data_IF_295127409215
#
_entry.id   IF_295127409215
#
_cell.length_a   1.000
_cell.length_b   1.000
_cell.length_c   1.000
_cell.angle_alpha   90.00
_cell.angle_beta   90.00
_cell.angle_gamma   90.00
#
_symmetry.space_group_name_H-M   'P 1'
#
loop_
_entity.id
_entity.type
_entity.pdbx_description
1 polymer ?
#
# COMPACT_ATOMS: atom_id res chain seq x y z
N UNK A 1 -38.45 -15.88 -8.94
CA UNK A 1 -37.58 -14.95 -8.72
C UNK A 1 -36.01 -15.10 -8.49
N UNK A 2 -35.21 -14.45 -9.27
CA UNK A 2 -34.37 -14.50 -8.76
C UNK A 2 -33.48 -13.91 -7.98
N UNK A 3 -31.72 -14.28 -7.71
CA UNK A 3 -31.56 -13.60 -6.42
C UNK A 3 -31.57 -12.22 -7.15
N UNK A 4 -30.65 -11.51 -8.49
CA UNK A 4 -30.92 -10.28 -9.33
C UNK A 4 -32.15 -9.35 -8.87
N UNK A 5 -33.06 -10.27 -9.18
CA UNK A 5 -34.76 -9.33 -8.77
C UNK A 5 -34.60 -8.93 -7.76
N UNK A 6 -34.40 -9.91 -6.48
CA UNK A 6 -34.27 -9.50 -5.40
C UNK A 6 -33.85 -8.04 -4.40
N UNK A 7 -32.59 -8.26 -5.21
CA UNK A 7 -31.14 -7.57 -5.16
C UNK A 7 -31.66 -5.90 -5.70
N UNK A 8 -31.96 -6.13 -7.02
CA UNK A 8 -32.78 -4.92 -7.37
C UNK A 8 -34.21 -4.15 -6.98
N UNK A 9 -35.32 -4.93 -6.47
CA UNK A 9 -36.23 -4.62 -5.33
C UNK A 9 -35.77 -4.12 -3.81
N UNK A 10 -34.87 -4.73 -3.68
CA UNK A 10 -34.46 -4.01 -2.45
C UNK A 10 -33.69 -2.57 -2.54
N UNK A 11 -32.85 -2.32 -3.72
CA UNK A 11 -32.24 -1.09 -4.19
C UNK A 11 -32.93 -0.35 -4.56
N UNK A 12 -34.08 -0.82 -4.99
CA UNK A 12 -35.38 0.52 -5.22
C UNK A 12 -35.81 0.61 -3.97
N UNK A 13 -36.11 0.16 -3.36
CA UNK A 13 -36.76 0.56 -1.81
C UNK A 13 -36.18 1.32 -1.40
N UNK A 14 -34.41 0.78 -1.35
CA UNK A 14 -33.82 1.98 -0.79
C UNK A 14 -33.64 3.27 -1.38
N UNK A 15 -33.76 3.19 -2.54
CA UNK A 15 -33.84 4.51 -3.33
C UNK A 15 -35.18 5.76 -3.14
N UNK A 16 -36.47 5.20 -2.95
CA UNK A 16 -37.81 5.84 -2.30
C UNK A 16 -37.20 5.73 -0.74
N UNK A 17 -35.74 5.55 -0.30
CA UNK A 17 -35.85 6.30 1.48
C UNK A 17 -35.32 7.04 1.48
N UNK A 18 -34.29 8.17 0.31
CA UNK A 18 -33.09 9.29 0.23
C UNK A 18 -32.41 9.20 0.00
N UNK A 19 -31.98 8.29 -0.63
CA UNK A 19 -30.86 7.73 -1.09
C UNK A 19 -30.41 9.17 -2.54
N UNK A 20 -29.26 9.68 -2.62
CA UNK A 20 -28.93 10.43 -3.43
C UNK A 20 -28.01 9.85 -4.66
N UNK A 21 -27.67 8.62 -4.43
CA UNK A 21 -27.22 8.09 -5.32
C UNK A 21 -27.59 6.58 -5.40
N UNK A 22 -28.24 6.04 -6.57
CA UNK A 22 -28.29 4.22 -6.45
C UNK A 22 -28.08 4.33 -8.08
N UNK A 23 -27.05 3.46 -8.53
CA UNK A 23 -26.56 2.66 -9.38
C UNK A 23 -25.73 2.01 -9.56
N UNK A 24 -25.20 1.20 -10.26
CA UNK A 24 -24.00 0.46 -11.16
C UNK A 24 -23.01 1.64 -11.00
N UNK A 25 -21.72 1.14 -10.07
CA UNK A 25 -20.85 1.52 -10.26
C UNK A 25 -19.67 0.89 -11.24
N UNK A 26 -18.50 0.47 -11.31
CA UNK A 26 -17.29 0.42 -12.14
C UNK A 26 -16.19 1.09 -11.72
N UNK A 27 -15.17 0.07 -10.78
CA UNK A 27 -13.79 0.53 -10.47
C UNK A 27 -13.22 0.13 -11.34
N UNK A 28 -12.32 1.13 -12.32
CA UNK A 28 -11.81 1.16 -12.87
C UNK A 28 -10.07 1.20 -12.50
N UNK A 29 -9.31 0.61 -12.73
CA UNK A 29 -7.61 1.51 -12.06
C UNK A 29 -7.35 1.31 -10.52
N UNK A 30 -8.18 0.36 -9.88
CA UNK A 30 -7.83 -0.16 -8.34
C UNK A 30 -6.67 -0.93 -8.62
N UNK A 31 -5.82 -0.42 -7.91
CA UNK A 31 -4.09 -1.18 -7.25
C UNK A 31 -4.60 -1.16 -5.82
N UNK A 32 -3.65 -1.80 -5.46
CA UNK A 32 -2.90 -1.67 -3.68
C UNK A 32 -2.16 -0.46 -3.66
N UNK A 33 -1.42 0.05 -4.79
CA UNK A 33 0.11 0.92 -5.08
C UNK A 33 -0.78 2.08 -5.68
N UNK A 34 -1.91 1.95 -5.85
CA UNK A 34 -2.74 3.63 -6.52
C UNK A 34 -2.91 4.64 -5.49
N UNK A 35 -1.75 5.41 -5.47
CA UNK A 35 -1.20 6.74 -4.82
C UNK A 35 -2.33 7.84 -5.55
N UNK A 36 -3.53 7.74 -4.80
CA UNK A 36 -4.16 9.47 -5.09
C UNK A 36 -5.96 9.21 -5.51
N UNK A 37 -6.20 7.94 -5.16
CA UNK A 37 -7.88 8.40 -4.61
C UNK A 37 -8.31 7.67 -3.78
N UNK A 38 -8.80 8.49 -3.03
CA UNK A 38 -9.41 7.91 -1.87
C UNK A 38 -10.67 7.66 -1.60
N UNK A 39 -11.24 6.60 -2.44
CA UNK A 39 -13.10 6.39 -2.30
C UNK A 39 -13.33 5.43 -1.23
N UNK A 40 -14.06 6.14 0.20
CA UNK A 40 -13.76 5.69 1.58
C UNK A 40 -15.47 4.94 1.58
N UNK A 41 -15.59 3.53 1.07
CA UNK A 41 -17.06 2.91 1.01
C UNK A 41 -16.79 2.02 2.62
N UNK A 42 -18.19 2.51 3.41
CA UNK A 42 -18.08 1.56 4.76
C UNK A 42 -19.07 0.91 3.97
N UNK A 43 -18.73 -0.81 4.60
CA UNK A 43 -20.20 -1.81 4.07
C UNK A 43 -20.16 -2.17 5.13
N UNK A 44 -21.42 -1.51 5.49
CA UNK A 44 -21.97 -2.17 7.07
C UNK A 44 -23.17 -3.23 6.16
N UNK A 45 -22.83 -4.76 6.72
CA UNK A 45 -24.28 -5.41 6.72
C UNK A 45 -23.01 -6.82 7.79
N UNK A 46 -23.30 -6.55 8.90
CA UNK A 46 -22.95 -7.92 10.11
C UNK A 46 -23.55 -8.99 9.02
N UNK A 47 -22.75 -10.22 9.17
CA UNK A 47 -22.52 -10.84 9.78
C UNK A 47 -20.84 -11.17 10.05
N UNK A 48 -19.80 -10.22 11.28
CA UNK A 48 -18.40 -10.66 11.79
C UNK A 48 -17.30 -9.92 10.77
N UNK A 49 -17.08 -9.28 10.28
CA UNK A 49 -15.88 -8.73 9.95
C UNK A 49 -14.91 -8.83 11.01
N UNK A 50 -14.54 -9.05 12.51
CA UNK A 50 -14.33 -9.46 13.47
C UNK A 50 -13.28 -10.57 12.87
N UNK A 51 -13.77 -11.96 12.52
CA UNK A 51 -12.56 -12.93 12.45
C UNK A 51 -11.72 -12.74 11.55
N UNK A 52 -11.87 -12.08 10.47
CA UNK A 52 -10.43 -11.50 9.46
C UNK A 52 -10.61 -10.20 8.92
N UNK A 53 -10.13 -9.18 9.96
CA UNK A 53 -10.35 -7.92 9.24
C UNK A 53 -9.13 -7.58 8.33
N UNK A 54 -8.01 -8.27 8.54
CA UNK A 54 -6.87 -8.54 7.19
C UNK A 54 -6.93 -9.21 5.79
N UNK A 55 -8.07 -9.29 5.23
CA UNK A 55 -8.65 -9.55 4.13
C UNK A 55 -9.53 -8.27 3.30
N UNK A 56 -9.00 -7.16 2.66
CA UNK A 56 -9.75 -6.21 1.89
C UNK A 56 -11.02 -7.24 0.94
N UNK A 57 -11.93 -6.74 0.83
CA UNK A 57 -13.60 -7.24 0.39
C UNK A 57 -13.13 -7.35 -1.17
N UNK A 58 -12.22 -6.78 -1.59
CA UNK A 58 -11.83 -6.64 -3.37
C UNK A 58 -10.61 -7.24 -3.64
N UNK A 59 -10.21 -7.74 -2.53
CA UNK A 59 -8.77 -8.99 -3.02
C UNK A 59 -9.31 -10.14 -3.58
N UNK A 60 -8.81 -10.23 -5.15
CA UNK A 60 -9.23 -10.86 -6.10
C UNK A 60 -10.14 -10.53 -7.41
N UNK A 61 -10.76 -9.43 -6.97
CA UNK A 61 -11.32 -8.25 -8.30
C UNK A 61 -10.44 -8.01 -9.35
N UNK A 62 -10.99 -8.27 -10.37
CA UNK A 62 -10.36 -8.11 -11.36
C UNK A 62 -10.27 -6.76 -11.78
N UNK A 63 -9.03 -6.49 -11.93
CA UNK A 63 -7.97 -5.08 -11.91
C UNK A 63 -7.75 -4.52 -13.58
N UNK A 64 -8.80 -4.10 -14.86
CA UNK A 64 -8.00 -3.26 -15.64
C UNK A 64 -8.16 -2.38 -16.65
N UNK A 65 -7.81 -1.67 -16.91
CA UNK A 65 -8.72 -0.25 -17.72
C UNK A 65 -9.53 -0.15 -18.38
N UNK A 66 -10.15 -1.17 -19.03
CA UNK A 66 -11.24 -2.01 -19.64
C UNK A 66 -12.51 -2.81 -18.73
N UNK A 67 -11.64 -3.81 -17.77
CA UNK A 67 -12.25 -4.57 -17.49
C UNK A 67 -12.13 -4.89 -16.07
N UNK A 68 -13.03 -3.30 -15.43
CA UNK A 68 -13.20 -3.19 -14.16
C UNK A 68 -14.00 -3.82 -13.24
N UNK A 69 -14.08 -4.18 -12.51
CA UNK A 69 -15.62 -4.96 -11.61
C UNK A 69 -16.29 -3.81 -11.55
N UNK A 70 -17.70 -4.04 -11.69
CA UNK A 70 -19.05 -3.86 -11.67
C UNK A 70 -19.77 -4.10 -10.05
N UNK A 71 -20.04 -2.75 -9.23
CA UNK A 71 -20.91 -2.95 -8.08
C UNK A 71 -22.12 -2.40 -8.27
N UNK A 72 -22.85 -2.85 -7.36
CA UNK A 72 -24.32 -2.04 -6.99
C UNK A 72 -23.59 -0.61 -6.36
N UNK A 73 -23.67 0.38 -5.98
CA UNK A 73 -23.52 1.51 -5.10
C UNK A 73 -24.86 2.36 -4.73
N UNK A 74 -24.70 2.61 -3.46
CA UNK A 74 -26.25 3.37 -2.63
C UNK A 74 -25.09 4.63 -1.87
N UNK A 75 -25.42 5.51 -2.24
CA UNK A 75 -24.88 6.71 -1.30
C UNK A 75 -26.49 7.33 -0.93
N UNK A 76 -26.21 7.14 0.54
CA UNK A 76 -27.35 7.73 1.35
C UNK A 76 -27.16 8.66 2.42
N UNK A 77 -27.63 10.32 2.53
CA UNK A 77 -26.63 10.86 3.30
C UNK A 77 -27.44 10.50 4.49
N UNK A 78 -26.10 10.48 5.30
CA UNK A 78 -26.00 10.04 6.94
C UNK A 78 -26.47 11.47 7.66
N UNK A 79 -27.43 11.53 8.13
CA UNK A 79 -28.18 12.83 9.15
C UNK A 79 -26.78 13.58 9.94
N UNK A 80 -26.34 15.02 10.22
CA UNK A 80 -25.24 15.36 11.16
C UNK A 80 -25.96 14.69 12.22
N UNK A 81 -24.78 13.49 12.93
CA UNK A 81 -25.00 12.73 14.12
C UNK A 81 -25.61 13.83 15.33
N UNK A 82 -27.09 14.39 15.79
CA UNK A 82 -26.92 14.57 16.89
C UNK A 82 -26.01 14.68 17.89
N UNK A 83 -25.78 16.11 18.55
CA UNK A 83 -24.07 16.18 18.96
C UNK A 83 -25.06 14.70 20.43
N UNK A 84 -24.38 14.00 20.69
CA UNK A 84 -24.12 13.16 21.36
C UNK A 84 -24.76 13.95 22.65
N UNK A 85 -25.81 13.13 23.43
CA UNK A 85 -26.04 13.58 24.73
C UNK A 85 -25.33 13.64 25.59
N UNK A 86 -25.00 14.85 26.13
CA UNK A 86 -23.71 14.76 27.04
C UNK A 86 -23.53 13.42 27.84
N UNK A 87 -22.89 12.30 27.99
CA UNK A 87 -22.80 11.44 29.34
C UNK A 87 -23.11 11.92 30.43
N UNK A 88 -23.65 11.66 31.30
CA UNK A 88 -24.14 12.27 33.26
C UNK A 88 -22.49 12.26 33.32
N UNK A 89 -21.88 13.11 33.55
CA UNK A 89 -20.38 12.70 34.33
C UNK A 89 -20.39 12.68 35.41
N UNK A 90 -19.89 11.36 36.15
CA UNK A 90 -20.11 10.58 37.66
C UNK A 90 -19.32 11.94 38.56
N UNK A 91 -20.81 12.32 38.87
CA UNK A 91 -20.19 13.31 40.04
C UNK A 91 -19.50 12.47 41.34
N UNK A 92 -17.94 13.14 41.01
CA UNK A 92 -17.44 12.97 42.48
C UNK A 92 -18.09 12.81 44.16
N UNK A 93 -18.91 11.99 44.09
CA UNK A 93 -19.08 11.51 45.13
C UNK A 93 -17.85 10.29 45.30
N UNK A 94 -17.22 10.65 46.70
CA UNK A 94 -16.74 10.03 48.13
C UNK A 94 -15.91 10.54 48.54
N UNK A 95 -16.21 11.13 49.84
CA UNK A 95 -15.22 11.74 50.98
C UNK A 95 -14.00 11.15 51.44
N UNK A 96 -13.09 11.49 51.54
CA UNK A 96 -11.90 10.44 52.62
C UNK A 96 -10.30 11.19 52.39
N UNK A 97 -10.45 12.04 53.59
CA UNK A 97 -9.27 12.64 54.09
C UNK A 97 -7.66 11.18 54.10
N UNK A 98 -6.88 11.83 53.05
CA UNK A 98 -5.68 11.38 53.64
C UNK A 98 -4.19 12.40 54.15
N UNK A 99 -4.38 12.60 55.82
CA UNK A 99 -3.67 13.20 56.11
C UNK A 99 -2.02 12.12 56.32
N UNK A 100 -0.67 13.02 56.26
CA UNK A 100 0.01 12.62 56.60
C UNK A 100 1.00 11.34 55.39
N UNK A 101 1.70 12.02 54.66
CA UNK A 101 3.13 11.45 54.10
C UNK A 101 4.59 12.58 54.16
N UNK A 102 4.49 13.62 55.13
CA UNK A 102 5.73 13.91 55.72
C UNK A 102 7.16 12.54 55.10
N UNK A 103 8.03 12.48 54.55
CA UNK A 103 8.81 11.84 53.79
C UNK A 103 9.87 12.07 52.75
N UNK A 104 10.94 12.90 53.60
CA UNK A 104 12.27 13.13 52.76
C UNK A 104 12.41 11.82 52.15
N UNK A 105 13.31 11.82 50.72
CA UNK A 105 14.00 10.33 50.99
C UNK A 105 14.02 10.20 48.64
N UNK A 106 14.90 11.41 48.38
CA UNK A 106 15.90 11.25 47.40
C UNK A 106 15.53 10.18 46.42
N UNK A 107 14.73 10.60 45.18
CA UNK A 107 15.84 9.08 43.58
C UNK A 107 16.03 10.41 42.91
N UNK A 108 17.16 11.45 42.83
CA UNK A 108 17.78 11.68 42.15
C UNK A 108 18.07 11.63 40.71
N UNK A 109 16.88 11.97 39.71
CA UNK A 109 17.70 11.90 38.22
C UNK A 109 18.40 12.73 37.85
N UNK A 110 19.75 13.32 37.89
CA UNK A 110 20.57 14.15 37.02
C UNK A 110 19.72 15.12 35.92
N UNK A 111 19.63 15.86 35.94
CA UNK A 111 18.75 16.67 34.95
C UNK A 111 19.71 16.05 33.68
N UNK A 112 18.77 15.62 32.68
CA UNK A 112 19.63 15.29 31.12
C UNK A 112 19.42 16.44 30.55
N UNK A 113 21.28 16.53 30.68
CA UNK A 113 21.51 17.78 29.91
C UNK A 113 20.69 17.44 28.52
N UNK A 114 20.43 18.67 27.71
CA UNK A 114 20.12 18.56 26.44
C UNK A 114 21.14 18.11 25.70
N UNK A 115 21.67 17.44 24.91
CA UNK A 115 22.64 17.18 24.27
C UNK A 115 22.16 18.14 22.96
N UNK A 116 23.33 19.39 22.78
CA UNK A 116 23.06 20.18 21.51
C UNK A 116 22.64 19.07 20.42
N UNK A 117 21.84 19.10 19.75
CA UNK A 117 20.85 18.80 18.38
C UNK A 117 22.13 19.04 17.58
N UNK A 118 22.80 18.47 17.17
CA UNK A 118 23.68 18.55 16.04
C UNK A 118 22.59 19.28 14.60
N UNK A 119 23.44 21.01 15.06
CA UNK A 119 22.85 21.86 13.59
C UNK A 119 21.93 20.75 12.15
N UNK A 120 20.77 21.11 12.78
CA UNK A 120 20.12 20.52 11.67
C UNK A 120 20.37 21.28 10.36
N UNK A 121 21.40 19.80 9.76
CA UNK A 121 22.08 20.33 8.05
C UNK A 121 20.37 20.64 7.02
N UNK A 122 20.71 22.33 6.79
CA UNK A 122 19.88 23.04 6.31
C UNK A 122 18.84 21.71 4.95
N UNK A 123 17.42 22.03 5.43
CA UNK A 123 16.93 20.98 4.68
C UNK A 123 16.81 21.45 3.45
N UNK A 124 17.25 20.15 2.62
CA UNK A 124 17.38 20.22 1.16
C UNK A 124 16.26 20.95 0.33
N UNK A 125 15.79 21.63 -0.83
CA UNK A 125 14.85 22.25 -1.00
C UNK A 125 14.05 21.03 -1.73
N UNK A 126 12.76 21.59 -1.67
CA UNK A 126 11.80 20.24 -2.14
C UNK A 126 12.48 20.48 -3.42
N UNK A 127 12.71 19.40 -3.74
CA UNK A 127 12.68 18.86 -5.38
C UNK A 127 11.17 19.56 -6.59
N UNK A 128 11.17 19.53 -7.39
CA UNK A 128 10.08 20.49 -8.09
C UNK A 128 9.67 18.98 -8.17
N UNK A 129 8.25 19.29 -8.69
CA UNK A 129 7.38 18.18 -9.11
C UNK A 129 7.58 17.37 -10.16
N UNK A 130 8.45 16.15 -10.35
CA UNK A 130 9.41 15.34 -11.23
C UNK A 130 8.08 14.63 -12.61
N UNK A 131 8.26 15.93 -13.72
CA UNK A 131 7.83 15.73 -14.59
C UNK A 131 7.47 14.19 -14.92
N UNK A 132 6.26 13.66 -15.30
CA UNK A 132 6.11 12.31 -15.62
C UNK A 132 7.27 11.66 -16.77
N UNK A 133 8.55 11.38 -16.40
CA UNK A 133 8.84 10.81 -17.34
C UNK A 133 8.63 9.34 -17.77
N UNK A 134 8.81 9.16 -19.45
CA UNK A 134 8.52 7.59 -19.98
C UNK A 134 9.41 7.13 -19.63
N UNK A 135 8.88 5.83 -19.42
CA UNK A 135 10.29 4.34 -18.75
C UNK A 135 11.21 4.15 -19.64
N UNK A 136 10.81 4.43 -20.99
CA UNK A 136 12.19 4.35 -21.89
C UNK A 136 13.62 5.93 -21.80
N UNK A 137 12.96 6.72 -21.34
CA UNK A 137 13.86 7.93 -20.78
C UNK A 137 14.34 7.91 -19.50
N UNK A 138 14.72 6.86 -18.70
CA UNK A 138 14.38 6.39 -17.48
C UNK A 138 16.59 5.81 -17.32
N UNK A 139 17.11 6.38 -16.61
CA UNK A 139 18.36 5.82 -16.56
C UNK A 139 18.36 4.17 -16.08
N UNK A 140 19.41 3.54 -16.95
CA UNK A 140 19.28 2.29 -16.49
C UNK A 140 19.30 1.82 -15.13
N UNK A 141 20.12 2.45 -14.23
CA UNK A 141 20.49 1.72 -12.84
C UNK A 141 18.65 1.93 -12.29
N UNK A 142 17.74 3.26 -12.79
CA UNK A 142 16.57 2.38 -12.32
C UNK A 142 15.37 1.68 -13.18
N UNK A 143 15.84 1.71 -14.28
CA UNK A 143 15.11 0.36 -15.02
C UNK A 143 15.21 -1.13 -14.73
N UNK A 144 16.42 -0.79 -13.59
CA UNK A 144 17.07 -2.21 -13.11
C UNK A 144 16.51 -2.35 -11.78
N UNK A 145 16.30 -1.32 -10.79
CA UNK A 145 15.80 -1.51 -9.64
C UNK A 145 14.25 -1.84 -9.71
N UNK A 146 13.12 -1.02 -10.97
CA UNK A 146 11.92 -1.60 -11.42
C UNK A 146 12.03 -2.94 -11.33
N UNK A 147 12.79 -3.54 -12.59
CA UNK A 147 12.77 -4.85 -12.66
C UNK A 147 12.88 -5.98 -11.58
N UNK A 148 14.03 -5.75 -10.46
CA UNK A 148 14.34 -6.10 -9.43
C UNK A 148 12.94 -6.26 -8.43
N UNK A 149 12.52 -5.11 -8.57
CA UNK A 149 10.70 -5.46 -7.82
C UNK A 149 9.75 -6.21 -8.47
N UNK A 150 9.66 -6.61 -9.26
CA UNK A 150 8.52 -7.38 -10.15
C UNK A 150 8.57 -8.79 -8.97
N UNK A 151 7.70 -9.39 -8.84
CA UNK A 151 7.43 -10.63 -8.13
C UNK A 151 7.95 -12.00 -8.68
N UNK A 152 7.66 -11.69 -10.09
CA UNK A 152 8.33 -13.25 -10.78
C UNK A 152 9.31 -13.25 -11.43
N UNK A 153 10.18 -11.97 -10.79
CA UNK A 153 11.47 -11.53 -11.56
C UNK A 153 12.63 -12.65 -10.63
N UNK A 154 12.39 -13.22 -9.71
CA UNK A 154 13.21 -13.97 -8.71
C UNK A 154 13.05 -15.47 -9.15
N UNK A 155 11.57 -16.01 -9.67
CA UNK A 155 11.24 -17.30 -10.44
C UNK A 155 12.32 -17.50 -11.72
N UNK A 156 12.55 -16.38 -12.49
CA UNK A 156 12.87 -16.27 -13.87
C UNK A 156 14.58 -16.56 -13.69
N UNK A 157 14.87 -15.71 -12.58
CA UNK A 157 16.21 -15.60 -12.68
C UNK A 157 16.83 -18.00 -11.83
N UNK A 158 15.81 -17.76 -10.85
CA UNK A 158 15.97 -19.29 -10.31
C UNK A 158 15.94 -20.53 -11.61
N UNK A 159 14.86 -20.12 -12.74
CA UNK A 159 14.87 -21.61 -13.62
C UNK A 159 15.99 -21.34 -14.91
N UNK A 160 16.01 -19.77 -14.85
CA UNK A 160 16.95 -19.29 -16.47
C UNK A 160 18.85 -19.76 -15.78
N UNK A 161 19.18 -19.28 -14.42
CA UNK A 161 20.51 -19.30 -14.22
C UNK A 161 20.79 -19.67 -12.90
N UNK A 162 20.48 -21.03 -12.79
CA UNK A 162 20.29 -21.95 -11.80
C UNK A 162 21.77 -21.47 -10.78
N UNK A 163 22.84 -21.47 -11.69
CA UNK A 163 24.50 -21.25 -11.67
C UNK A 163 24.34 -20.11 -10.97
N UNK A 164 23.81 -19.02 -10.76
CA UNK A 164 24.03 -17.37 -10.33
C UNK A 164 23.00 -17.31 -9.22
N UNK A 165 22.07 -18.30 -8.74
CA UNK A 165 21.03 -18.66 -7.55
C UNK A 165 21.41 -19.10 -6.63
N UNK A 166 21.33 -17.91 -5.57
CA UNK A 166 22.32 -18.71 -4.07
C UNK A 166 20.88 -19.34 -3.57
N UNK A 167 21.09 -20.88 -3.44
CA UNK A 167 20.20 -21.84 -2.49
C UNK A 167 19.44 -21.56 -1.82
N UNK A 168 19.46 -19.81 -0.92
CA UNK A 168 19.43 -19.35 0.26
C UNK A 168 17.80 -18.40 -0.26
N UNK A 169 17.57 -17.92 -1.57
CA UNK A 169 16.30 -17.74 -2.57
C UNK A 169 16.43 -16.64 -2.36
N UNK A 170 17.08 -15.57 -1.60
CA UNK A 170 16.42 -14.22 -1.14
C UNK A 170 17.05 -13.20 -1.97
N UNK A 171 18.26 -13.31 -2.48
CA UNK A 171 18.38 -12.60 -3.14
C UNK A 171 18.81 -12.14 -4.43
N UNK A 172 17.57 -11.51 -5.12
CA UNK A 172 17.34 -11.71 -6.89
C UNK A 172 18.70 -10.46 -7.41
N UNK A 173 18.96 -9.60 -6.34
CA UNK A 173 19.63 -8.29 -6.74
C UNK A 173 21.30 -8.86 -6.75
N UNK A 174 21.66 -9.51 -5.81
CA UNK A 174 22.39 -10.30 -6.12
C UNK A 174 22.83 -11.39 -7.21
N UNK A 175 22.06 -11.92 -7.55
CA UNK A 175 22.10 -13.15 -9.03
C UNK A 175 22.26 -11.76 -9.80
N UNK A 176 21.17 -10.85 -10.06
CA UNK A 176 21.19 -9.71 -11.08
C UNK A 176 22.47 -9.11 -10.96
N UNK A 177 23.36 -8.77 -10.03
CA UNK A 177 24.78 -8.04 -9.94
C UNK A 177 25.94 -8.84 -10.89
N UNK A 178 25.83 -10.69 -10.39
CA UNK A 178 26.89 -10.99 -11.13
C UNK A 178 26.58 -11.84 -12.48
N UNK A 179 24.94 -11.96 -12.91
CA UNK A 179 24.46 -11.61 -14.42
C UNK A 179 25.43 -10.58 -15.41
N UNK A 180 25.01 -9.13 -14.32
CA UNK A 180 25.40 -8.10 -15.77
C UNK A 180 26.92 -7.64 -15.09
N UNK A 181 27.74 -8.32 -14.12
CA UNK A 181 28.60 -8.03 -14.01
C UNK A 181 29.07 -6.91 -13.22
N UNK A 182 27.82 -6.41 -12.65
CA UNK A 182 28.27 -5.24 -11.74
C UNK A 182 28.33 -5.41 -10.72
N UNK A 183 28.94 -4.27 -9.48
CA UNK A 183 28.57 -4.37 -8.46
C UNK A 183 27.80 -2.88 -7.68
N UNK A 184 27.70 -2.29 -8.70
CA UNK A 184 26.13 -1.51 -8.37
C UNK A 184 25.14 -1.49 -9.42
N UNK A 185 24.06 -0.98 -9.08
CA UNK A 185 22.89 -1.03 -10.23
C UNK A 185 23.81 0.25 -11.26
N UNK A 186 24.22 1.67 -10.19
CA UNK A 186 24.34 3.09 -10.76
C UNK A 186 25.86 2.54 -11.60
N UNK A 187 26.52 1.37 -11.73
CA UNK A 187 27.42 1.47 -13.07
C UNK A 187 26.89 1.00 -14.48
N UNK A 188 25.83 0.45 -14.42
CA UNK A 188 24.63 0.49 -15.37
C UNK A 188 24.80 1.58 -16.17
N UNK A 189 24.93 2.64 -15.85
CA UNK A 189 25.03 4.04 -16.45
C UNK A 189 26.20 4.07 -16.68
N UNK A 190 27.21 3.89 -16.48
CA UNK A 190 28.85 4.27 -16.96
C UNK A 190 29.41 3.37 -17.88
N UNK A 191 29.28 1.68 -17.83
CA UNK A 191 29.51 0.66 -18.92
C UNK A 191 28.17 0.37 -19.80
N UNK A 192 28.89 0.08 -20.78
CA UNK A 192 28.10 0.24 -21.99
C UNK A 192 27.92 -1.37 -22.32
N UNK A 193 28.89 -2.56 -21.68
CA UNK A 193 28.98 -3.22 -21.82
C UNK A 193 27.92 -4.00 -20.87
N UNK A 194 28.00 -3.81 -19.61
CA UNK A 194 26.93 -3.87 -18.76
C UNK A 194 25.57 -3.81 -19.03
N UNK A 195 25.43 -2.62 -19.51
CA UNK A 195 24.04 -2.18 -20.20
C UNK A 195 23.38 -2.72 -20.89
N UNK A 196 24.32 -3.36 -21.82
CA UNK A 196 23.42 -4.37 -23.21
C UNK A 196 23.40 -5.39 -22.60
N UNK A 197 23.91 -6.34 -21.84
CA UNK A 197 23.85 -7.54 -20.87
C UNK A 197 22.55 -7.34 -20.30
N UNK A 198 22.38 -6.15 -19.25
CA UNK A 198 21.00 -5.96 -18.50
C UNK A 198 20.13 -5.67 -20.18
N UNK A 199 20.25 -5.18 -20.87
CA UNK A 199 18.94 -5.52 -22.23
C UNK A 199 18.58 -6.89 -22.31
N UNK A 200 19.29 -7.16 -22.41
CA UNK A 200 19.39 -8.99 -23.26
C UNK A 200 18.68 -9.42 -22.22
N UNK A 201 18.67 -9.61 -20.76
CA UNK A 201 18.60 -10.16 -19.78
C UNK A 201 16.58 -9.66 -19.20
N UNK A 202 16.58 -8.52 -20.20
CA UNK A 202 15.03 -7.87 -19.61
C UNK A 202 14.40 -8.32 -20.93
N UNK A 203 15.27 -8.39 -22.15
CA UNK A 203 14.21 -9.36 -23.66
C UNK A 203 13.92 -10.35 -22.91
N UNK A 204 14.85 -11.34 -21.99
CA UNK A 204 14.98 -12.59 -21.84
C UNK A 204 13.30 -13.14 -20.95
N UNK A 205 13.57 -12.04 -19.86
CA UNK A 205 12.71 -11.66 -18.76
C UNK A 205 11.56 -11.68 -19.32
N UNK A 206 10.66 -10.38 -20.29
CA UNK A 206 9.38 -10.38 -21.10
C UNK A 206 9.23 -11.96 -22.06
N UNK A 207 10.34 -12.15 -22.65
CA UNK A 207 9.80 -13.30 -23.46
C UNK A 207 9.16 -14.80 -22.65
N UNK A 208 9.97 -14.70 -21.48
CA UNK A 208 9.74 -15.79 -20.55
C UNK A 208 8.13 -15.99 -20.04
N UNK A 209 8.08 -14.60 -19.52
CA UNK A 209 6.66 -13.56 -18.93
C UNK A 209 5.38 -14.08 -19.60
N UNK A 210 6.02 -14.10 -21.56
CA UNK A 210 4.82 -14.57 -22.15
C UNK A 210 4.84 -16.06 -22.55
N UNK A 211 5.44 -16.84 -22.27
CA UNK A 211 5.48 -18.32 -22.68
C UNK A 211 4.16 -18.99 -21.50
N UNK A 212 3.46 -19.66 -22.25
CA UNK A 212 2.37 -20.13 -20.99
C UNK A 212 2.99 -21.36 -20.42
N UNK A 213 2.58 -21.06 -19.13
CA UNK A 213 3.08 -21.59 -17.86
C UNK A 213 1.88 -23.32 -18.42
N UNK A 214 3.04 -24.11 -19.16
CA UNK A 214 2.13 -25.13 -19.14
C UNK A 214 2.08 -26.17 -18.04
#
# INVERSE_FOLDING_TARGET
MTMADRLTDAFNMLRQGGAIYAGRARLTNWSDNARGMNASFRLDASADPLENPATNPFKGAHCSPKDGHEFMVLVIPVAPEAPAKPEPHPCAETMGGCGGCYGEGICGLPPIQEEDEPDALPAAPPSPPAERRKITDLPFSQRAALLCQEKLFPNFIADRFPDHWDASGLDAVKAFRRICGVESRAELNKDADAAQRFDRLRRDYYAWTQEPVA
#
